data_IF_838002771113
#
_entry.id   IF_838002771113
#
_cell.length_a   1.000
_cell.length_b   1.000
_cell.length_c   1.000
_cell.angle_alpha   90.00
_cell.angle_beta   90.00
_cell.angle_gamma   90.00
#
_symmetry.space_group_name_H-M   'P 1'
#
loop_
_entity.id
_entity.type
_entity.pdbx_description
1 polymer ?
#
# COMPACT_ATOMS: atom_id res chain seq x y z
N UNK A 1 -10.10 -16.30 11.58
CA UNK A 1 -9.40 -15.06 12.09
C UNK A 1 -7.95 -15.51 13.18
N UNK A 2 -7.60 -16.61 12.33
CA UNK A 2 -6.23 -17.00 13.13
C UNK A 2 -4.96 -16.41 12.81
N UNK A 3 -4.54 -14.92 13.18
CA UNK A 3 -3.77 -14.24 12.76
C UNK A 3 -3.78 -13.16 11.72
N UNK A 4 -4.89 -13.32 10.98
CA UNK A 4 -5.32 -13.12 9.37
C UNK A 4 -4.42 -14.10 8.63
N UNK A 5 -4.32 -14.88 9.11
CA UNK A 5 -2.57 -15.24 8.46
C UNK A 5 -1.27 -14.98 9.12
N UNK A 6 -0.27 -15.47 10.00
CA UNK A 6 0.98 -14.55 10.11
C UNK A 6 1.65 -14.12 8.88
N UNK A 7 1.85 -12.55 9.14
CA UNK A 7 2.43 -11.82 8.35
C UNK A 7 2.82 -12.36 6.65
N UNK A 8 1.62 -11.84 5.30
CA UNK A 8 2.10 -11.64 4.46
C UNK A 8 3.17 -10.08 4.21
N UNK A 9 4.33 -10.18 5.22
CA UNK A 9 5.09 -9.67 4.75
C UNK A 9 6.10 -10.46 4.27
N UNK A 10 6.13 -10.20 2.68
CA UNK A 10 7.20 -10.73 2.17
C UNK A 10 8.27 -9.89 2.69
N UNK A 11 8.52 -8.77 3.12
CA UNK A 11 9.91 -7.99 3.58
C UNK A 11 9.31 -7.91 5.23
N UNK A 12 10.61 -8.10 6.09
CA UNK A 12 9.82 -7.51 7.70
C UNK A 12 10.55 -6.34 7.78
N UNK A 13 10.42 -5.97 9.07
CA UNK A 13 10.29 -4.60 9.61
C UNK A 13 11.88 -3.79 9.00
N UNK A 14 11.19 -2.58 8.78
CA UNK A 14 12.78 -2.18 8.28
C UNK A 14 13.90 -2.49 7.15
N UNK A 15 12.64 -3.30 6.59
CA UNK A 15 13.75 -4.07 5.12
C UNK A 15 14.71 -2.92 4.30
N UNK A 16 16.02 -3.31 4.07
CA UNK A 16 16.47 -2.31 3.57
C UNK A 16 15.99 -2.54 1.94
N UNK A 17 16.16 -1.61 1.24
CA UNK A 17 15.87 -1.67 -0.69
C UNK A 17 17.01 -2.73 -1.35
N UNK A 18 18.03 -3.38 -1.06
CA UNK A 18 18.72 -4.18 -1.12
C UNK A 18 18.01 -6.02 -0.96
N UNK A 19 17.54 -5.69 0.33
CA UNK A 19 16.76 -7.25 1.11
C UNK A 19 15.45 -6.97 0.39
N UNK A 20 14.81 -6.16 0.12
CA UNK A 20 13.86 -5.76 -0.70
C UNK A 20 13.96 -6.52 -2.03
N UNK A 21 14.75 -5.89 -3.15
CA UNK A 21 15.29 -6.25 -4.11
C UNK A 21 16.37 -7.88 -4.48
N UNK A 22 16.36 -8.71 -3.54
CA UNK A 22 16.95 -9.87 -2.74
C UNK A 22 15.64 -10.99 -3.11
N UNK A 23 14.46 -10.45 -2.50
CA UNK A 23 12.68 -10.39 -2.40
C UNK A 23 12.52 -10.66 -3.43
N UNK A 24 12.67 -9.78 -4.41
CA UNK A 24 11.92 -9.46 -6.00
C UNK A 24 12.87 -10.83 -6.67
N UNK A 25 14.38 -10.67 -6.52
CA UNK A 25 15.16 -11.70 -7.48
C UNK A 25 14.09 -13.22 -7.38
N UNK A 26 13.92 -13.68 -5.61
CA UNK A 26 13.23 -14.89 -5.45
C UNK A 26 11.90 -15.17 -6.01
N UNK A 27 11.27 -14.02 -5.86
CA UNK A 27 9.55 -13.96 -6.55
C UNK A 27 10.16 -14.22 -8.09
N UNK A 28 10.46 -13.39 -8.87
CA UNK A 28 10.72 -13.78 -10.41
C UNK A 28 11.57 -14.75 -10.72
N UNK A 29 12.33 -15.83 -10.07
CA UNK A 29 13.15 -16.70 -9.91
C UNK A 29 11.80 -18.10 -9.94
N UNK A 30 10.80 -17.23 -8.94
CA UNK A 30 9.83 -18.66 -8.97
C UNK A 30 8.68 -18.42 -9.96
N UNK A 31 8.46 -17.07 -10.51
CA UNK A 31 7.62 -17.22 -11.51
C UNK A 31 8.24 -17.85 -12.69
N UNK A 32 9.46 -17.61 -13.18
CA UNK A 32 9.98 -18.62 -13.95
C UNK A 32 9.85 -19.51 -14.04
N UNK A 33 10.27 -20.44 -12.68
CA UNK A 33 9.75 -21.89 -12.66
C UNK A 33 8.80 -22.25 -12.74
N UNK A 34 7.47 -21.89 -12.25
CA UNK A 34 6.30 -21.80 -12.71
C UNK A 34 6.06 -21.69 -14.68
N UNK A 35 6.48 -20.65 -14.52
CA UNK A 35 5.93 -20.95 -16.58
C UNK A 35 6.75 -22.13 -16.96
N UNK A 36 8.30 -22.24 -16.52
CA UNK A 36 8.92 -23.04 -17.07
C UNK A 36 7.81 -24.85 -17.38
N UNK A 37 7.75 -24.87 -15.51
CA UNK A 37 6.92 -26.08 -15.65
C UNK A 37 5.39 -26.21 -16.77
N UNK A 38 4.90 -24.87 -16.34
CA UNK A 38 3.71 -24.87 -17.29
C UNK A 38 3.60 -25.23 -18.90
N UNK A 39 4.88 -24.99 -19.42
CA UNK A 39 5.41 -25.09 -20.90
C UNK A 39 6.13 -26.53 -21.16
N UNK A 40 6.91 -27.06 -19.79
CA UNK A 40 7.06 -28.73 -19.93
C UNK A 40 6.34 -29.56 -19.35
N UNK A 41 4.96 -29.68 -18.84
CA UNK A 41 3.91 -30.08 -18.31
C UNK A 41 2.79 -29.94 -19.09
N UNK A 42 1.87 -31.02 -19.81
CA UNK A 42 0.48 -31.19 -19.96
C UNK A 42 -0.40 -32.30 -19.04
N UNK A 43 -1.22 -31.61 -18.33
CA UNK A 43 -2.55 -32.22 -17.55
C UNK A 43 -2.81 -31.32 -16.25
N UNK A 44 -3.12 -31.92 -15.14
CA UNK A 44 -3.72 -32.00 -14.31
C UNK A 44 -2.56 -30.70 -13.17
N UNK A 45 -1.30 -31.47 -13.70
CA UNK A 45 -0.20 -30.78 -12.70
C UNK A 45 -0.38 -29.27 -13.25
N UNK A 46 -0.60 -28.96 -14.59
CA UNK A 46 -0.25 -27.65 -14.86
C UNK A 46 -1.19 -26.46 -14.18
N UNK A 47 -2.21 -27.20 -13.93
CA UNK A 47 -3.82 -26.55 -12.97
C UNK A 47 -2.60 -26.02 -11.36
N UNK A 48 -2.41 -26.53 -11.52
CA UNK A 48 -1.37 -26.49 -9.82
C UNK A 48 -0.18 -25.21 -10.35
N UNK A 49 0.25 -25.19 -11.27
CA UNK A 49 1.51 -24.12 -11.70
C UNK A 49 0.55 -22.94 -11.67
N UNK A 50 -0.38 -23.19 -12.38
CA UNK A 50 -1.41 -21.49 -12.57
C UNK A 50 -1.67 -20.61 -11.35
N UNK A 51 -2.28 -21.73 -10.21
CA UNK A 51 -2.44 -20.98 -8.95
C UNK A 51 -1.05 -20.56 -8.06
N UNK A 52 0.27 -21.53 -8.47
CA UNK A 52 1.39 -21.04 -8.02
C UNK A 52 1.72 -20.04 -8.56
N UNK A 53 1.56 -19.90 -9.84
CA UNK A 53 2.01 -18.27 -10.75
C UNK A 53 1.03 -17.26 -10.24
N UNK A 54 -0.14 -17.43 -9.93
CA UNK A 54 -1.05 -16.48 -9.65
C UNK A 54 -0.75 -15.89 -8.36
N UNK A 55 -0.46 -17.05 -7.28
CA UNK A 55 0.30 -16.43 -6.00
C UNK A 55 1.75 -15.37 -5.72
N UNK A 56 2.98 -16.00 -7.03
CA UNK A 56 3.93 -15.58 -6.95
C UNK A 56 3.89 -13.86 -7.46
N UNK A 57 2.97 -13.77 -8.83
CA UNK A 57 2.24 -12.43 -9.07
C UNK A 57 1.76 -11.78 -8.20
N UNK A 58 0.71 -11.87 -7.37
CA UNK A 58 0.38 -11.06 -6.10
C UNK A 58 1.69 -10.78 -5.45
N UNK A 59 2.29 -11.86 -4.46
CA UNK A 59 3.68 -11.53 -4.02
C UNK A 59 4.48 -10.24 -4.46
N UNK A 60 4.64 -10.44 -5.99
CA UNK A 60 5.01 -9.18 -6.83
C UNK A 60 4.43 -7.75 -6.82
N UNK A 61 3.48 -8.09 -7.16
CA UNK A 61 2.60 -6.47 -6.95
C UNK A 61 2.30 -5.98 -5.34
N UNK A 62 2.63 -7.02 -4.61
CA UNK A 62 2.63 -6.66 -3.13
C UNK A 62 4.03 -5.31 -2.75
N UNK A 63 4.92 -6.57 -3.03
CA UNK A 63 6.85 -6.28 -3.21
C UNK A 63 6.81 -4.61 -4.06
N UNK A 64 6.32 -4.60 -5.14
CA UNK A 64 6.55 -3.36 -6.30
C UNK A 64 5.85 -2.45 -5.71
N UNK A 65 5.04 -1.96 -5.16
CA UNK A 65 4.12 -1.07 -4.13
C UNK A 65 4.66 -0.59 -3.25
N UNK A 66 5.27 -1.72 -2.13
CA UNK A 66 5.76 -1.51 -0.78
C UNK A 66 7.48 -0.94 -1.23
N UNK A 67 8.03 -1.05 -2.15
CA UNK A 67 9.05 -0.19 -3.11
C UNK A 67 8.77 1.46 -3.66
N UNK A 68 7.74 1.20 -3.88
CA UNK A 68 6.64 2.44 -4.18
C UNK A 68 6.45 3.27 -3.14
N UNK A 69 6.12 2.83 -2.08
CA UNK A 69 5.79 3.08 -1.02
C UNK A 69 7.03 3.86 0.24
N UNK A 70 8.01 3.34 -0.04
CA UNK A 70 9.25 3.35 0.30
C UNK A 70 9.87 4.61 0.37
N UNK A 71 9.57 4.78 -1.46
CA UNK A 71 10.58 5.71 -1.99
C UNK A 71 9.44 6.86 -1.68
N UNK A 72 8.28 6.86 -0.93
CA UNK A 72 7.82 8.40 -1.19
C UNK A 72 6.99 8.78 -2.51
N UNK A 73 6.95 8.18 -3.26
CA UNK A 73 6.34 8.74 -4.70
C UNK A 73 5.18 9.13 -4.72
N UNK A 74 4.09 8.44 -3.78
CA UNK A 74 2.80 8.32 -3.61
C UNK A 74 2.37 9.27 -2.59
N UNK A 75 1.53 10.76 -2.99
CA UNK A 75 0.58 11.02 -1.77
C UNK A 75 -0.31 10.45 -0.87
N UNK A 76 -0.22 10.74 0.37
CA UNK A 76 -1.06 9.41 1.05
C UNK A 76 -2.57 9.18 0.56
N UNK A 77 -3.65 10.01 0.49
CA UNK A 77 -4.66 9.90 -0.25
C UNK A 77 -4.35 8.29 -1.68
N UNK A 78 -3.23 8.66 -2.46
CA UNK A 78 -3.63 8.02 -3.37
C UNK A 78 -2.81 6.33 -2.89
N UNK A 79 -1.71 6.65 -1.99
CA UNK A 79 -1.69 5.49 -1.32
C UNK A 79 -2.41 4.57 -0.58
N UNK A 80 -3.45 5.10 -0.35
CA UNK A 80 -4.54 4.58 0.89
C UNK A 80 -5.60 3.84 -0.04
N UNK A 81 -6.11 4.72 -0.74
CA UNK A 81 -6.94 4.03 -2.10
C UNK A 81 -6.68 3.39 -2.75
N UNK A 82 -5.07 3.09 -3.42
CA UNK A 82 -4.62 2.05 -3.77
C UNK A 82 -4.64 0.34 -3.22
N UNK A 83 -4.16 0.90 -1.79
CA UNK A 83 -4.18 -0.27 -0.77
C UNK A 83 -5.83 -0.83 -0.69
N UNK A 84 -6.97 0.00 -0.48
CA UNK A 84 -7.77 -0.39 -0.26
C UNK A 84 -8.64 -1.05 -1.33
N UNK A 85 -8.24 -0.60 -2.79
CA UNK A 85 -9.03 -1.49 -3.74
C UNK A 85 -8.35 -2.44 -4.78
N UNK A 86 -6.64 -2.52 -4.28
CA UNK A 86 -5.64 -3.68 -4.91
C UNK A 86 -5.23 -4.48 -3.87
N UNK A 87 -5.35 -4.02 -2.45
CA UNK A 87 -4.72 -4.69 -1.64
C UNK A 87 -5.82 -5.14 -0.28
N UNK A 88 -6.82 -5.57 -0.39
CA UNK A 88 -7.86 -6.01 0.28
C UNK A 88 -7.94 -7.91 0.61
N UNK A 89 -8.09 -7.39 1.92
CA UNK A 89 -8.59 -9.30 1.76
C UNK A 89 -9.12 -10.02 1.45
N UNK A 90 -10.36 -8.88 0.86
CA UNK A 90 -11.85 -9.77 0.44
C UNK A 90 -11.91 -9.76 -0.75
N UNK A 91 -10.73 -9.17 -1.48
CA UNK A 91 -10.45 -9.39 -2.94
C UNK A 91 -8.57 -10.12 -3.77
N UNK A 92 -8.41 -10.20 -2.31
CA UNK A 92 -6.95 -10.98 -2.39
C UNK A 92 -6.87 -12.73 -2.95
N UNK A 93 -7.97 -12.97 -1.90
CA UNK A 93 -8.26 -14.77 -2.17
C UNK A 93 -8.62 -15.33 -3.59
N UNK A 94 -9.66 -14.27 -3.98
CA UNK A 94 -10.79 -14.52 -5.02
C UNK A 94 -10.06 -13.84 -6.23
N UNK A 95 -8.98 -12.63 -5.79
CA UNK A 95 -8.69 -12.40 -7.36
C UNK A 95 -7.43 -12.94 -7.58
N UNK A 96 -6.87 -13.74 -6.70
CA UNK A 96 -5.66 -15.00 -6.74
C UNK A 96 -6.25 -15.98 -7.74
N UNK A 97 -7.78 -16.47 -7.23
CA UNK A 97 -8.12 -17.63 -8.26
C UNK A 97 -8.41 -17.47 -9.05
N UNK A 98 -9.20 -16.35 -9.21
CA UNK A 98 -9.88 -15.53 -10.66
C UNK A 98 -8.89 -15.36 -11.88
N UNK A 99 -7.66 -14.55 -11.38
CA UNK A 99 -6.39 -14.25 -12.20
C UNK A 99 -5.66 -15.58 -12.53
N UNK A 100 -5.64 -16.76 -11.91
CA UNK A 100 -4.88 -18.04 -12.24
C UNK A 100 -5.52 -18.64 -13.65
N UNK A 101 -7.30 -18.73 -13.24
CA UNK A 101 -7.80 -18.45 -14.33
C UNK A 101 -7.64 -18.34 -15.78
N UNK A 102 -7.33 -17.42 -15.26
CA UNK A 102 -7.87 -16.05 -16.55
C UNK A 102 -6.11 -16.53 -16.65
N UNK A 103 -5.30 -15.92 -16.23
CA UNK A 103 -3.87 -17.07 -16.81
C UNK A 103 -3.33 -18.18 -17.58
N UNK A 104 -4.17 -18.89 -17.37
CA UNK A 104 -4.02 -20.11 -17.88
C UNK A 104 -4.62 -20.26 -19.60
N UNK A 105 -5.91 -19.37 -19.54
CA UNK A 105 -6.84 -19.02 -20.82
C UNK A 105 -5.49 -17.51 -21.88
N UNK A 106 -4.84 -16.64 -20.95
CA UNK A 106 -3.93 -15.73 -21.90
C UNK A 106 -2.38 -16.72 -21.75
N UNK A 107 -2.29 -17.61 -21.24
CA UNK A 107 -0.57 -18.10 -21.80
C UNK A 107 -1.08 -19.36 -22.71
N UNK A 108 -2.44 -19.85 -22.64
CA UNK A 108 -2.92 -20.62 -24.10
C UNK A 108 -2.63 -20.05 -25.13
N UNK A 109 -3.16 -18.82 -25.15
CA UNK A 109 -3.20 -17.80 -26.01
C UNK A 109 -2.16 -17.31 -26.55
N UNK A 110 -1.08 -16.51 -25.84
CA UNK A 110 0.30 -15.88 -26.06
C UNK A 110 1.05 -17.38 -26.59
N UNK A 111 1.32 -19.19 -26.75
CA UNK A 111 1.61 -19.83 -26.49
C UNK A 111 1.23 -19.69 -28.71
N UNK A 112 -0.03 -19.95 -28.42
CA UNK A 112 -0.57 -20.04 -29.96
C UNK A 112 -0.76 -18.38 -31.05
N UNK A 113 -0.32 -17.29 -30.33
CA UNK A 113 -0.27 -16.03 -31.16
C UNK A 113 1.02 -15.67 -31.61
N UNK A 114 0.89 -15.12 -32.92
CA UNK A 114 2.08 -15.07 -34.03
C UNK A 114 3.38 -13.72 -33.25
N UNK A 115 2.94 -13.86 -32.18
CA UNK A 115 4.27 -13.13 -30.99
C UNK A 115 5.45 -14.05 -31.38
N UNK A 116 5.30 -15.23 -31.89
CA UNK A 116 6.94 -16.07 -32.81
C UNK A 116 6.45 -15.80 -34.01
N UNK A 117 5.97 -14.93 -34.71
CA UNK A 117 6.33 -14.68 -36.31
C UNK A 117 7.29 -12.79 -36.06
N UNK A 118 7.44 -12.59 -35.18
CA UNK A 118 8.16 -11.41 -34.75
C UNK A 118 9.65 -11.19 -35.21
N UNK A 119 10.26 -12.65 -35.72
CA UNK A 119 11.53 -12.63 -36.07
C UNK A 119 11.96 -11.70 -37.15
N UNK A 120 11.42 -11.43 -38.24
CA UNK A 120 12.32 -10.23 -38.95
C UNK A 120 12.31 -8.87 -38.64
N UNK A 121 11.26 -8.56 -37.58
CA UNK A 121 11.05 -7.30 -36.85
C UNK A 121 12.28 -7.80 -35.98
N UNK A 122 12.59 -8.47 -35.00
CA UNK A 122 13.58 -8.54 -34.18
C UNK A 122 15.36 -8.26 -35.22
N UNK A 123 15.22 -8.96 -35.75
CA UNK A 123 16.61 -8.92 -37.06
C UNK A 123 16.61 -7.47 -37.58
N UNK A 124 15.62 -6.34 -37.72
CA UNK A 124 15.41 -5.13 -38.09
C UNK A 124 16.02 -4.28 -36.94
N UNK A 125 15.10 -3.99 -35.84
CA UNK A 125 15.87 -3.02 -34.67
C UNK A 125 16.74 -3.70 -33.68
N UNK A 126 16.92 -5.03 -33.34
CA UNK A 126 17.61 -5.49 -32.50
C UNK A 126 17.14 -6.69 -31.70
N UNK A 127 17.69 -7.91 -31.41
CA UNK A 127 17.18 -9.06 -30.50
C UNK A 127 16.99 -8.30 -28.91
N UNK A 128 17.55 -7.79 -28.21
CA UNK A 128 17.38 -6.92 -27.14
C UNK A 128 16.48 -5.94 -27.07
N UNK A 129 16.45 -4.92 -28.04
CA UNK A 129 15.18 -4.24 -27.43
C UNK A 129 13.99 -4.59 -27.82
N UNK A 130 13.80 -5.76 -28.76
CA UNK A 130 12.41 -6.42 -28.95
C UNK A 130 11.70 -7.32 -27.93
N UNK A 131 12.94 -7.73 -27.69
CA UNK A 131 12.62 -8.99 -25.95
C UNK A 131 12.37 -7.77 -25.19
N UNK A 132 12.25 -6.47 -24.96
CA UNK A 132 12.05 -5.62 -23.73
C UNK A 132 11.07 -5.52 -24.29
N UNK A 133 10.84 -5.04 -25.23
CA UNK A 133 9.10 -4.33 -25.99
C UNK A 133 8.31 -5.42 -25.76
N UNK A 134 8.22 -7.25 -26.04
CA UNK A 134 7.67 -8.13 -25.71
C UNK A 134 7.72 -8.40 -24.23
N UNK A 135 8.76 -8.36 -23.55
CA UNK A 135 8.55 -8.21 -22.14
C UNK A 135 7.60 -7.29 -21.35
N UNK A 136 7.75 -6.19 -21.77
CA UNK A 136 6.49 -4.80 -21.57
C UNK A 136 5.68 -4.87 -21.58
N UNK A 137 4.72 -5.52 -22.96
CA UNK A 137 3.73 -6.02 -23.38
C UNK A 137 3.21 -7.44 -22.29
N UNK A 138 3.77 -8.48 -22.41
CA UNK A 138 3.63 -9.36 -21.20
C UNK A 138 3.61 -8.99 -19.37
N UNK A 139 4.24 -8.06 -18.96
CA UNK A 139 4.15 -8.09 -17.83
C UNK A 139 2.94 -6.62 -17.51
N UNK A 140 2.32 -5.86 -18.34
CA UNK A 140 1.55 -4.59 -18.60
C UNK A 140 0.01 -5.57 -19.03
N UNK A 141 0.52 -6.61 -19.39
CA UNK A 141 -0.76 -7.18 -19.82
C UNK A 141 -0.76 -8.45 -18.76
N UNK A 142 -0.15 -8.81 -18.05
CA UNK A 142 -0.61 -9.18 -16.50
C UNK A 142 -0.99 -8.32 -15.19
N UNK A 143 -0.22 -7.07 -15.22
CA UNK A 143 -1.00 -6.44 -14.29
C UNK A 143 -2.53 -5.97 -14.79
N UNK A 144 -2.58 -5.48 -15.93
CA UNK A 144 -3.79 -5.36 -16.08
C UNK A 144 -5.03 -6.56 -16.35
N UNK A 145 -4.48 -8.16 -16.19
CA UNK A 145 -5.59 -8.87 -15.96
C UNK A 145 -5.75 -9.03 -14.62
N UNK A 146 -5.06 -8.94 -13.65
CA UNK A 146 -5.05 -8.28 -11.81
C UNK A 146 -5.85 -7.96 -11.71
N UNK A 147 -5.33 -6.21 -12.51
CA UNK A 147 -6.23 -5.00 -12.41
C UNK A 147 -8.11 -4.97 -12.19
N UNK A 148 -7.56 -6.06 -13.45
CA UNK A 148 -9.71 -6.41 -13.79
C UNK A 148 -10.49 -7.03 -13.07
N UNK A 149 -9.59 -8.01 -12.37
CA UNK A 149 -10.23 -9.12 -11.33
C UNK A 149 -10.57 -8.20 -9.96
N UNK A 150 -9.38 -7.71 -9.43
CA UNK A 150 -9.54 -7.22 -8.20
C UNK A 150 -10.13 -5.53 -8.10
N UNK A 151 -10.09 -4.35 -8.90
CA UNK A 151 -10.68 -3.23 -8.89
C UNK A 151 -12.27 -3.81 -9.12
N UNK A 152 -12.50 -4.31 -9.99
CA UNK A 152 -14.67 -4.67 -9.60
C UNK A 152 -14.94 -5.58 -8.47
N UNK A 153 -13.72 -5.93 -8.32
CA UNK A 153 -14.53 -7.13 -7.22
C UNK A 153 -14.62 -5.95 -5.50
N UNK A 154 -13.46 -5.43 -5.58
CA UNK A 154 -13.13 -4.26 -4.21
C UNK A 154 -14.43 -3.14 -4.11
N UNK A 155 -14.74 -2.70 -5.87
CA UNK A 155 -15.84 -1.85 -5.97
C UNK A 155 -17.25 -2.61 -5.51
N UNK A 156 -17.32 -3.84 -6.08
CA UNK A 156 -18.58 -4.27 -5.97
C UNK A 156 -19.13 -4.74 -4.02
N UNK A 157 -17.77 -5.38 -3.63
CA UNK A 157 -18.03 -5.37 -2.32
C UNK A 157 -18.40 -4.15 -1.76
N UNK A 158 -17.58 -3.11 -1.68
CA UNK A 158 -17.73 -1.70 -1.12
C UNK A 158 -19.15 -1.47 -1.48
N UNK A 159 -19.69 -1.50 -2.34
CA UNK A 159 -20.95 -1.08 -3.38
C UNK A 159 -21.96 -1.62 -2.23
N UNK A 160 -21.93 -3.19 -2.31
CA UNK A 160 -22.95 -4.15 -1.75
C UNK A 160 -22.99 -4.12 -0.14
N UNK A 161 -22.14 -3.66 0.39
CA UNK A 161 -21.55 -3.63 1.77
C UNK A 161 -22.44 -1.93 2.63
N UNK A 162 -21.38 -0.94 1.84
CA UNK A 162 -21.70 0.44 2.49
C UNK A 162 -22.70 1.16 1.40
N UNK A 163 -23.09 0.81 0.04
CA UNK A 163 -23.79 1.40 -0.26
C UNK A 163 -23.36 2.69 -0.58
N UNK A 164 -22.15 3.06 -0.69
CA UNK A 164 -21.03 4.14 -0.69
C UNK A 164 -19.62 3.82 -1.36
N UNK A 165 -18.90 4.54 -2.28
CA UNK A 165 -17.87 4.21 -2.47
C UNK A 165 -16.89 5.30 -1.96
N UNK A 166 -17.32 6.34 -1.07
CA UNK A 166 -16.56 6.78 0.03
C UNK A 166 -15.84 5.91 0.42
N UNK A 167 -16.06 4.39 1.14
CA UNK A 167 -15.31 4.32 1.80
C UNK A 167 -13.56 4.06 1.35
N UNK A 168 -13.78 4.08 -0.19
CA UNK A 168 -12.25 4.14 -0.87
C UNK A 168 -11.55 4.97 -0.67
N UNK A 169 -12.20 6.29 -0.84
CA UNK A 169 -11.45 7.46 -0.51
C UNK A 169 -11.40 8.34 0.69
N UNK A 170 -11.83 8.00 1.76
CA UNK A 170 -11.76 8.48 2.68
C UNK A 170 -10.70 8.05 3.70
N UNK A 171 -10.46 9.32 4.20
CA UNK A 171 -9.08 8.95 5.05
C UNK A 171 -9.39 8.63 6.42
N UNK A 172 -8.54 7.44 7.26
CA UNK A 172 -9.10 6.81 8.47
C UNK A 172 -7.51 7.10 8.89
N UNK A 173 -7.46 7.84 10.51
CA UNK A 173 -6.15 7.81 10.89
C UNK A 173 -5.11 6.45 11.35
N UNK A 174 -6.00 5.44 11.13
CA UNK A 174 -5.66 4.12 11.75
C UNK A 174 -4.94 3.94 10.45
N UNK A 175 -5.22 3.97 9.10
CA UNK A 175 -4.57 3.61 8.44
C UNK A 175 -3.15 4.56 7.86
N UNK A 176 -3.21 5.74 8.27
CA UNK A 176 -2.12 6.87 8.95
C UNK A 176 -1.06 6.43 9.44
N UNK A 177 -1.68 5.61 10.91
CA UNK A 177 -0.94 5.10 11.81
C UNK A 177 0.12 3.79 11.32
N UNK A 178 -0.68 3.31 10.89
CA UNK A 178 -0.54 1.88 9.78
C UNK A 178 0.74 2.28 9.04
N UNK A 179 0.56 3.27 7.87
CA UNK A 179 0.89 3.71 7.37
C UNK A 179 2.28 2.64 6.21
N UNK A 180 3.54 2.44 5.65
CA UNK A 180 4.10 1.54 5.71
C UNK A 180 4.09 -0.62 6.41
N UNK A 181 3.62 0.13 7.30
CA UNK A 181 4.13 -0.98 8.40
C UNK A 181 2.73 -2.18 7.75
N UNK A 182 1.12 -1.78 7.08
CA UNK A 182 0.29 -2.57 6.82
C UNK A 182 0.51 -2.53 5.17
N UNK A 183 0.11 -3.94 5.01
CA UNK A 183 0.12 -4.52 3.41
C UNK A 183 -1.25 -4.80 3.05
N UNK A 184 -2.00 -4.87 3.60
CA UNK A 184 -3.95 -5.31 3.23
C UNK A 184 -4.58 -4.71 4.26
N UNK A 185 -5.77 -4.30 3.12
CA UNK A 185 -6.88 -3.67 4.71
C UNK A 185 -7.21 -4.39 4.41
N UNK A 186 -8.31 -4.37 5.70
CA UNK A 186 -9.74 -5.46 5.69
C UNK A 186 -10.58 -4.51 5.72
N UNK A 187 -11.30 -4.19 4.32
CA UNK A 187 -12.61 -3.44 3.38
C UNK A 187 -13.70 -3.79 4.34
N UNK A 188 -13.80 -5.15 5.07
CA UNK A 188 -15.40 -5.35 5.51
C UNK A 188 -15.32 -4.79 6.98
N UNK A 189 -13.46 -4.83 7.59
CA UNK A 189 -13.65 -3.81 8.90
C UNK A 189 -13.61 -2.60 9.56
N UNK A 190 -14.11 -2.12 8.37
CA UNK A 190 -14.49 -0.42 8.28
C UNK A 190 -16.11 -0.45 9.02
N UNK A 191 -16.26 0.21 9.57
CA UNK A 191 -17.99 0.94 9.91
C UNK A 191 -17.54 2.88 9.77
N UNK A 192 -18.83 2.63 9.03
CA UNK A 192 -19.49 4.52 8.44
C UNK A 192 -20.17 4.84 9.32
N UNK A 193 -20.05 6.38 10.08
CA UNK A 193 -20.65 6.93 11.29
C UNK A 193 -19.76 8.19 10.73
N UNK A 194 -21.48 9.09 10.58
CA UNK A 194 -21.06 10.69 10.63
C UNK A 194 -20.29 11.17 9.81
N UNK A 195 -20.47 10.41 8.29
CA UNK A 195 -19.21 10.89 7.11
C UNK A 195 -18.21 10.45 7.36
N UNK A 196 -17.65 9.45 8.25
CA UNK A 196 -16.34 8.91 8.68
C UNK A 196 -15.80 7.37 8.78
N UNK A 197 -14.77 7.14 8.98
CA UNK A 197 -14.42 5.49 8.87
C UNK A 197 -14.24 5.39 9.85
N UNK A 198 -14.01 4.15 10.62
CA UNK A 198 -14.47 4.11 11.74
C UNK A 198 -13.29 1.94 11.83
N UNK A 199 -12.95 1.79 12.31
CA UNK A 199 -12.29 0.00 12.16
C UNK A 199 -13.14 -0.46 13.32
N UNK A 200 -14.07 -1.29 13.39
CA UNK A 200 -14.63 -2.05 14.39
C UNK A 200 -13.39 -2.84 15.29
N UNK A 201 -13.86 -3.19 16.56
CA UNK A 201 -12.87 -3.95 17.64
C UNK A 201 -12.54 -5.10 16.88
N UNK A 202 -13.39 -5.51 16.77
CA UNK A 202 -13.23 -7.27 15.99
C UNK A 202 -11.85 -6.92 15.16
N UNK A 203 -12.10 -6.40 13.98
CA UNK A 203 -11.06 -5.50 13.01
C UNK A 203 -9.74 -5.49 13.23
N UNK A 204 -9.70 -4.40 14.63
CA UNK A 204 -8.58 -4.08 14.89
C UNK A 204 -7.76 -5.64 15.70
N UNK A 205 -8.25 -6.08 16.64
CA UNK A 205 -7.98 -7.30 17.02
C UNK A 205 -7.69 -8.40 15.74
N UNK A 206 -8.21 -8.62 15.03
CA UNK A 206 -7.93 -9.18 13.56
C UNK A 206 -6.68 -8.60 12.82
N UNK A 207 -6.28 -7.42 12.77
CA UNK A 207 -5.21 -6.90 11.99
C UNK A 207 -3.93 -6.98 13.21
N UNK A 208 -4.69 -7.57 14.16
CA UNK A 208 -3.16 -8.07 15.22
C UNK A 208 -2.64 -6.69 16.35
N UNK A 209 -3.66 -5.35 16.14
CA UNK A 209 -3.25 -4.33 17.21
C UNK A 209 -3.89 -4.49 18.56
N UNK A 210 -3.27 -3.82 19.37
CA UNK A 210 -3.39 -3.98 21.01
C UNK A 210 -3.73 -2.19 21.59
N UNK A 211 -3.72 -1.93 22.58
CA UNK A 211 -3.99 -1.19 22.83
C UNK A 211 -2.42 -1.21 24.26
N UNK A 212 -1.58 0.00 24.56
CA UNK A 212 -0.49 -0.13 25.86
C UNK A 212 -1.08 1.11 26.24
N UNK A 213 -0.98 0.77 27.57
CA UNK A 213 -1.09 1.93 28.31
C UNK A 213 0.16 2.20 29.36
N UNK A 214 0.59 3.27 29.46
CA UNK A 214 1.84 4.10 29.82
C UNK A 214 1.94 5.31 30.19
N UNK A 215 2.15 5.74 31.48
CA UNK A 215 1.79 6.87 32.57
C UNK A 215 0.92 7.91 31.79
N UNK A 216 -0.53 6.90 31.77
CA UNK A 216 -1.60 7.32 31.64
C UNK A 216 -1.98 8.13 30.12
N UNK A 217 -1.22 7.74 29.40
CA UNK A 217 -0.93 7.90 27.94
C UNK A 217 -1.85 6.43 27.20
N UNK A 218 -2.39 6.54 26.57
CA UNK A 218 -2.90 5.25 25.35
C UNK A 218 -2.05 5.33 24.19
N UNK A 219 -1.54 4.13 24.12
CA UNK A 219 -0.64 3.87 22.61
C UNK A 219 -1.39 2.85 21.65
N UNK A 220 -1.76 3.01 20.76
CA UNK A 220 -1.55 2.07 19.41
C UNK A 220 -0.47 1.01 19.28
N UNK A 221 -0.56 0.27 19.50
CA UNK A 221 0.27 -1.14 19.56
C UNK A 221 0.29 -2.08 18.55
N UNK A 222 1.51 -2.70 18.08
CA UNK A 222 1.23 -3.67 16.90
C UNK A 222 2.43 -4.39 17.08
N UNK A 223 2.97 -6.01 16.86
CA UNK A 223 4.23 -6.62 16.52
C UNK A 223 4.88 -6.38 15.31
N UNK A 224 6.06 -5.75 15.90
CA UNK A 224 7.20 -6.29 14.85
C UNK A 224 7.86 -7.18 14.44
N UNK A 225 8.38 -7.96 13.42
CA UNK A 225 8.55 -8.91 13.12
C UNK A 225 9.77 -8.78 12.00
N UNK A 226 10.93 -9.29 12.10
CA UNK A 226 12.40 -9.25 11.52
C UNK A 226 12.51 -10.82 10.99
N UNK A 227 13.24 -10.79 9.80
CA UNK A 227 13.14 -11.25 8.45
C UNK A 227 13.78 -12.50 9.29
N UNK A 228 14.68 -12.81 10.02
CA UNK A 228 15.36 -14.13 10.47
C UNK A 228 15.49 -14.45 12.37
N UNK A 229 14.69 -13.36 13.04
CA UNK A 229 14.55 -13.34 14.35
C UNK A 229 12.82 -12.98 14.85
N UNK A 230 11.84 -13.68 15.71
CA UNK A 230 11.44 -12.95 16.56
C UNK A 230 11.76 -12.15 17.88
N UNK A 231 11.78 -10.50 18.01
CA UNK A 231 12.49 -10.09 19.24
C UNK A 231 11.37 -10.50 20.63
N UNK A 232 12.49 -11.14 21.52
CA UNK A 232 11.77 -10.82 22.87
C UNK A 232 10.35 -9.76 23.28
N UNK A 233 10.91 -8.80 22.86
CA UNK A 233 10.20 -7.70 23.17
C UNK A 233 9.66 -6.94 21.66
N UNK A 234 8.87 -7.60 20.74
CA UNK A 234 8.34 -7.62 19.42
C UNK A 234 7.07 -6.64 19.47
N UNK A 235 6.69 -5.96 20.37
CA UNK A 235 5.64 -5.31 20.56
C UNK A 235 6.13 -3.51 20.56
N UNK A 236 5.54 -3.02 19.45
CA UNK A 236 6.12 -1.24 19.54
C UNK A 236 4.74 -0.59 19.54
N UNK A 237 4.74 0.44 20.13
CA UNK A 237 3.84 1.58 19.65
C UNK A 237 4.20 2.38 18.63
N UNK A 238 2.72 2.51 18.00
CA UNK A 238 3.27 3.53 16.60
C UNK A 238 2.17 4.41 16.42
N UNK A 239 1.26 4.35 17.38
CA UNK A 239 0.35 6.02 17.42
C UNK A 239 -0.20 6.00 19.09
N UNK A 240 -0.08 7.52 19.22
CA UNK A 240 -0.92 7.67 20.20
C UNK A 240 -2.48 7.94 19.93
N UNK A 241 -2.87 7.13 21.29
CA UNK A 241 -4.18 6.95 21.23
C UNK A 241 -5.44 8.54 21.88
N UNK A 242 -6.22 9.15 21.11
CA UNK A 242 -6.64 10.16 21.81
C UNK A 242 -8.32 10.35 21.86
N UNK A 243 -8.91 9.39 22.80
CA UNK A 243 -10.91 9.11 22.21
C UNK A 243 -10.73 7.71 21.10
N UNK A 244 -11.32 8.11 19.98
CA UNK A 244 -11.71 6.93 18.75
C UNK A 244 -10.45 7.83 18.02
N UNK A 245 -9.81 8.15 18.03
CA UNK A 245 -8.61 8.62 17.17
C UNK A 245 -6.73 8.21 17.60
N UNK A 246 -6.47 8.46 16.40
CA UNK A 246 -5.08 7.44 16.31
C UNK A 246 -3.96 8.24 15.73
N UNK A 247 -3.18 9.78 16.32
CA UNK A 247 -1.77 9.58 16.11
C UNK A 247 -0.59 9.11 16.06
N UNK A 248 -0.23 9.29 14.41
CA UNK A 248 1.62 8.44 14.53
C UNK A 248 2.61 9.36 15.29
N UNK A 249 3.20 8.47 15.72
CA UNK A 249 3.98 8.73 16.66
C UNK A 249 5.90 7.71 16.49
N UNK A 250 6.85 8.62 16.45
CA UNK A 250 8.02 7.42 16.75
C UNK A 250 7.51 6.21 17.34
N UNK A 251 8.29 5.15 16.83
CA UNK A 251 8.50 4.21 17.17
C UNK A 251 8.77 3.83 18.73
N UNK A 252 8.39 3.53 19.62
CA UNK A 252 8.43 3.31 21.26
C UNK A 252 8.08 1.51 21.66
N UNK A 253 9.17 1.37 22.48
CA UNK A 253 8.95 0.05 23.03
C UNK A 253 7.95 -0.16 23.69
N UNK A 254 7.46 -1.31 23.80
CA UNK A 254 5.90 -1.51 24.82
C UNK A 254 6.86 -1.55 26.32
N UNK A 255 6.70 -0.86 26.97
CA UNK A 255 6.42 -0.79 28.76
C UNK A 255 5.63 -0.72 29.34
N UNK A 256 4.60 -0.33 28.84
CA UNK A 256 3.54 -0.53 29.54
C UNK A 256 2.26 -1.50 30.00
N UNK A 257 1.12 -1.73 30.77
CA UNK A 257 0.29 -2.17 30.20
C UNK A 257 -0.36 -3.01 28.95
N UNK A 258 -0.38 -4.11 28.47
CA UNK A 258 -0.88 -4.18 27.25
C UNK A 258 -2.46 -4.72 26.82
N UNK A 259 -3.21 -4.50 26.77
CA UNK A 259 -4.56 -4.91 26.77
C UNK A 259 -5.18 -4.87 25.26
N UNK A 260 -6.62 -5.80 24.83
CA UNK A 260 -6.93 -5.75 23.62
C UNK A 260 -8.24 -4.35 23.20
N UNK A 261 -7.89 -4.06 22.03
CA UNK A 261 -8.91 -3.10 21.74
C UNK A 261 -9.92 -3.17 21.81
N UNK A 262 -11.13 -2.99 22.55
CA UNK A 262 -12.19 -3.07 22.86
C UNK A 262 -13.42 -1.88 21.90
N UNK A 263 -12.76 -0.74 21.81
CA UNK A 263 -13.40 0.51 21.09
C UNK A 263 -12.88 0.64 19.64
N UNK A 264 -14.56 1.56 18.96
CA UNK A 264 -14.08 2.01 17.67
C UNK A 264 -13.08 2.83 16.96
N UNK A 265 -11.55 2.64 16.78
CA UNK A 265 -10.97 3.74 16.18
C UNK A 265 -11.00 3.94 14.81
N UNK A 266 -10.70 5.50 14.54
CA UNK A 266 -10.37 6.00 13.25
C UNK A 266 -11.47 7.78 13.04
N UNK A 267 -11.66 7.90 11.73
CA UNK A 267 -12.05 8.95 11.86
C UNK A 267 -10.83 9.86 11.17
N UNK A 268 -10.86 11.56 10.39
CA UNK A 268 -9.97 12.47 10.06
C UNK A 268 -8.86 12.25 11.09
N UNK A 269 -7.88 12.63 10.86
CA UNK A 269 -6.70 13.10 11.39
C UNK A 269 -6.63 14.52 11.82
N UNK A 270 -5.85 14.95 12.58
CA UNK A 270 -6.09 16.05 13.14
C UNK A 270 -4.99 16.88 11.95
N UNK A 271 -4.14 16.40 11.50
CA UNK A 271 -3.13 16.91 10.40
C UNK A 271 -3.45 17.09 9.10
N UNK A 272 -5.22 16.32 8.60
CA UNK A 272 -5.67 16.32 7.11
C UNK A 272 -6.81 17.91 7.86
N UNK A 273 -7.14 18.22 8.82
CA UNK A 273 -7.92 19.37 8.97
C UNK A 273 -7.01 20.75 9.20
N UNK A 274 -5.63 20.69 9.19
CA UNK A 274 -4.76 21.42 9.11
C UNK A 274 -5.23 21.94 7.30
N UNK A 275 -4.66 20.43 6.56
CA UNK A 275 -4.32 21.51 4.98
C UNK A 275 -5.87 21.60 4.34
N UNK A 276 -6.95 21.29 5.17
CA UNK A 276 -8.26 21.58 5.13
C UNK A 276 -8.89 23.26 5.45
N UNK A 277 -8.09 23.68 6.40
CA UNK A 277 -8.24 24.95 6.86
C UNK A 277 -7.43 26.16 6.00
N UNK A 278 -6.26 25.71 5.39
CA UNK A 278 -5.54 26.90 4.65
C UNK A 278 -5.86 27.12 3.25
N UNK A 279 -7.30 26.18 2.57
CA UNK A 279 -7.16 26.56 1.35
C UNK A 279 -8.38 27.22 0.63
N UNK A 280 -8.54 28.19 2.02
CA UNK A 280 -9.36 29.57 1.84
C UNK A 280 -9.23 30.74 2.79
N UNK A 281 -9.04 31.59 0.97
CA UNK A 281 -8.95 33.32 1.06
C UNK A 281 -7.54 33.58 1.31
N UNK A 282 -6.38 33.60 0.11
CA UNK A 282 -5.55 34.37 -0.16
C UNK A 282 -6.59 35.74 -1.35
N UNK A 283 -7.03 36.43 -0.67
CA UNK A 283 -7.70 37.43 -1.61
C UNK A 283 -6.52 38.91 -1.25
N UNK A 284 -5.84 38.81 -2.35
CA UNK A 284 -4.91 39.69 -2.16
C UNK A 284 -5.44 41.29 -2.68
N UNK A 285 -5.37 41.80 -1.55
CA UNK A 285 -5.71 43.27 -1.59
C UNK A 285 -4.90 43.56 -1.75
N UNK A 286 -3.68 43.98 -3.22
CA UNK A 286 -3.07 45.32 -3.44
C UNK A 286 -3.31 46.41 -3.00
N UNK A 287 -3.05 46.95 -1.95
CA UNK A 287 -3.19 48.34 -1.67
C UNK A 287 -1.96 49.32 -2.23
N UNK A 288 -2.24 49.91 -3.21
CA UNK A 288 -1.30 50.91 -3.96
C UNK A 288 -1.01 51.77 -3.09
N UNK A 289 0.13 52.40 -2.28
CA UNK A 289 0.35 53.77 -2.60
C UNK A 289 1.73 54.08 -3.18
N UNK A 290 1.52 55.50 -3.76
CA UNK A 290 2.57 56.39 -4.85
C UNK A 290 3.36 57.35 -3.90
N UNK A 291 4.52 57.36 -4.57
CA UNK A 291 5.17 58.71 -4.45
C UNK A 291 6.09 58.78 -2.56
N UNK A 292 7.16 59.29 -2.61
CA UNK A 292 7.90 59.88 -3.43
C UNK A 292 9.42 59.71 -2.92
N UNK A 293 10.16 60.02 -3.84
CA UNK A 293 11.94 60.52 -3.54
C UNK A 293 11.59 61.41 -2.97
N UNK A 294 13.29 61.29 -2.10
CA UNK A 294 14.05 62.80 -1.76
C UNK A 294 14.67 62.71 -0.55
N UNK A 295 16.42 62.73 -0.83
CA UNK A 295 17.22 63.69 -0.20
C UNK A 295 17.99 62.89 0.82
N UNK A 296 18.94 62.40 0.75
CA UNK A 296 20.23 62.24 2.13
C UNK A 296 20.90 63.75 2.35
N UNK A 297 20.98 63.47 3.73
CA UNK A 297 22.13 64.01 4.11
C UNK A 297 22.98 63.81 5.16
N UNK A 298 23.95 63.76 4.86
CA UNK A 298 25.93 63.74 5.59
C UNK A 298 25.62 64.02 6.68
N UNK A 299 26.59 63.65 7.49
CA UNK A 299 27.49 62.81 9.02
C UNK A 299 27.73 64.78 9.14
N UNK A 300 27.76 64.84 10.41
CA UNK A 300 29.16 65.63 11.22
C UNK A 300 30.10 65.10 11.89
N UNK A 301 31.19 65.24 11.47
CA UNK A 301 32.43 65.74 12.70
C UNK A 301 32.87 65.35 14.05
N UNK A 302 33.57 64.82 14.83
CA UNK A 302 34.22 65.26 15.64
C UNK A 302 34.21 66.59 16.33
N UNK A 303 34.61 67.04 17.60
CA UNK A 303 35.44 66.54 18.53
C UNK A 303 34.78 67.07 19.85
N UNK A 304 35.56 65.82 20.96
CA UNK A 304 36.25 66.98 22.48
C UNK A 304 36.39 65.22 22.92
#
# INVERSE_FOLDING_TARGET
>A
MVFVQESIRLTAHGATNYQRAALLYLIVEGIMTDLFLIIANDGWTSRVQYASMGYNLSGLMLLLFEMLESMSWLSERWRLRIKRIFFSYETALVGEFISALVFQTFLSSLNGSDLNRSKPTALAVSYYFWSLICHAIVVVSVVSIISSVRVPWAVLYVWFKYQSLAVLSEPCCIDTALGVRSRIMLLGGYRWEDGKLYYNPAALKALGMLKMEDDGVEYLVLHKLYWFRVPRDNLIGIGVMTGPRVEPCNERPCTGIVSFLDRRLGGASIQTKCHHSVATKHTVRVLAVSEKLDEIPEAPDELA
#
